data_IF_730583944125
#
_entry.id   IF_730583944125
#
_cell.length_a   1.000
_cell.length_b   1.000
_cell.length_c   1.000
_cell.angle_alpha   90.00
_cell.angle_beta   90.00
_cell.angle_gamma   90.00
#
_symmetry.space_group_name_H-M   'P 1'
#
loop_
_entity.id
_entity.type
_entity.pdbx_description
1 polymer ?
#
# COMPACT_ATOMS: atom_id res chain seq x y z
N UNK A 1 18.53 -25.53 7.23
CA UNK A 1 17.38 -24.95 7.60
C UNK A 1 15.93 -25.31 6.75
N UNK A 2 15.22 -26.21 7.20
CA UNK A 2 13.74 -25.95 6.16
C UNK A 2 13.55 -24.58 5.91
N UNK A 3 12.71 -24.51 4.74
CA UNK A 3 11.74 -22.87 4.58
C UNK A 3 11.17 -22.65 5.64
N UNK A 4 10.50 -23.24 6.69
CA UNK A 4 9.38 -22.72 7.52
C UNK A 4 10.86 -21.92 8.62
N UNK A 5 11.75 -22.29 8.87
CA UNK A 5 13.16 -21.78 10.22
C UNK A 5 13.64 -20.88 9.42
N UNK A 6 13.81 -20.80 8.45
CA UNK A 6 14.31 -19.72 7.42
C UNK A 6 13.63 -18.66 7.52
N UNK A 7 12.23 -18.75 7.70
CA UNK A 7 10.99 -17.31 7.41
C UNK A 7 10.97 -16.85 8.96
N UNK A 8 10.72 -17.76 9.71
CA UNK A 8 10.86 -17.44 11.42
C UNK A 8 12.14 -15.95 11.63
N UNK A 9 13.17 -17.12 11.67
CA UNK A 9 14.29 -16.40 11.82
C UNK A 9 14.63 -14.94 10.82
N UNK A 10 14.11 -14.91 9.47
CA UNK A 10 13.78 -13.47 9.00
C UNK A 10 12.98 -12.51 9.58
N UNK A 11 11.80 -12.79 10.05
CA UNK A 11 10.74 -12.20 10.74
C UNK A 11 11.31 -11.74 12.16
N UNK A 12 12.20 -13.11 12.90
CA UNK A 12 12.16 -12.24 13.83
C UNK A 12 13.75 -11.27 13.71
N UNK A 13 14.65 -11.33 13.13
CA UNK A 13 15.76 -10.21 12.83
C UNK A 13 15.03 -8.95 12.53
N UNK A 14 13.55 -8.94 11.43
CA UNK A 14 13.31 -7.88 11.36
C UNK A 14 12.19 -6.88 12.42
N UNK A 15 11.76 -8.02 13.16
CA UNK A 15 10.83 -7.58 14.54
C UNK A 15 11.96 -6.99 15.97
N UNK A 16 12.75 -7.09 15.96
CA UNK A 16 14.30 -7.23 16.87
C UNK A 16 14.99 -5.77 15.95
N UNK A 17 14.72 -5.38 14.84
CA UNK A 17 15.63 -4.11 14.11
C UNK A 17 14.60 -3.01 14.26
N UNK A 18 13.11 -3.36 14.32
CA UNK A 18 11.99 -2.45 13.71
C UNK A 18 11.30 -2.32 14.94
N UNK A 19 10.92 -3.35 15.73
CA UNK A 19 10.35 -3.28 16.75
C UNK A 19 8.85 -3.40 16.15
N UNK A 20 8.53 -3.75 15.05
CA UNK A 20 7.09 -4.00 14.01
C UNK A 20 6.15 -5.14 15.24
N UNK A 21 4.79 -4.99 15.33
CA UNK A 21 4.53 -5.81 16.12
C UNK A 21 2.55 -5.58 15.38
N UNK A 22 1.90 -6.58 15.71
CA UNK A 22 0.36 -6.51 15.34
C UNK A 22 -0.55 -4.93 15.63
N UNK A 23 -0.04 -4.74 17.11
CA UNK A 23 -0.73 -3.79 17.54
C UNK A 23 -0.17 -2.65 16.89
N UNK A 24 1.13 -2.56 16.55
CA UNK A 24 1.22 -1.38 15.58
C UNK A 24 1.13 -1.20 14.49
N UNK A 25 1.23 -2.32 13.90
CA UNK A 25 0.19 -2.51 12.28
C UNK A 25 -1.10 -1.62 12.25
N UNK A 26 -1.78 -2.56 13.04
CA UNK A 26 -3.05 -1.79 13.37
C UNK A 26 -3.12 -0.57 13.59
N UNK A 27 -2.77 0.23 14.69
CA UNK A 27 -2.68 1.72 14.64
C UNK A 27 -2.07 2.33 13.85
N UNK A 28 -1.12 2.07 12.46
CA UNK A 28 -0.09 2.42 11.22
C UNK A 28 -1.71 2.51 10.64
N UNK A 29 -2.26 1.08 10.38
CA UNK A 29 -3.53 1.37 9.51
C UNK A 29 -4.43 1.90 9.80
N UNK A 30 -4.96 2.35 10.44
CA UNK A 30 -5.87 2.86 11.28
C UNK A 30 -5.84 4.33 11.23
N UNK A 31 -4.73 4.93 11.79
CA UNK A 31 -4.74 6.54 11.46
C UNK A 31 -4.47 6.50 10.11
N UNK A 32 -3.40 5.64 9.20
CA UNK A 32 -3.82 5.70 7.64
C UNK A 32 -4.77 6.40 7.41
N UNK A 33 -5.90 5.43 7.13
CA UNK A 33 -7.01 5.08 6.42
C UNK A 33 -7.85 6.38 7.38
N UNK A 34 -7.53 6.92 8.58
CA UNK A 34 -8.38 8.41 8.44
C UNK A 34 -8.06 9.23 7.81
N UNK A 35 -6.55 9.43 7.29
CA UNK A 35 -6.29 10.22 6.57
C UNK A 35 -6.78 10.30 5.47
N UNK A 36 -6.74 8.88 5.06
CA UNK A 36 -7.20 8.71 3.36
C UNK A 36 -8.76 9.12 3.39
N UNK A 37 -9.71 9.05 4.42
CA UNK A 37 -10.83 8.85 4.42
C UNK A 37 -11.41 11.13 4.45
N UNK A 38 -10.16 11.45 4.91
CA UNK A 38 -10.60 12.79 5.09
C UNK A 38 -9.78 13.88 3.97
N UNK A 39 -9.17 12.95 2.93
CA UNK A 39 -8.38 13.54 1.54
C UNK A 39 -9.31 13.88 0.76
N UNK A 40 -9.30 15.35 -0.10
CA UNK A 40 -10.91 14.94 -0.76
C UNK A 40 -10.30 14.46 -2.06
N UNK A 41 -9.26 13.86 -2.87
CA UNK A 41 -9.09 12.52 -3.83
C UNK A 41 -9.15 12.07 -3.08
N UNK A 42 -8.23 10.95 -2.54
CA UNK A 42 -8.33 9.95 -1.93
C UNK A 42 -9.58 9.36 -1.49
N UNK A 43 -10.08 10.28 -0.75
CA UNK A 43 -11.30 9.72 -0.05
C UNK A 43 -12.13 9.25 -1.01
N UNK A 44 -12.71 10.13 -1.97
CA UNK A 44 -13.66 9.87 -3.10
C UNK A 44 -13.30 8.77 -3.57
N UNK A 45 -12.10 7.98 -3.93
CA UNK A 45 -12.01 7.19 -4.62
C UNK A 45 -12.05 5.89 -3.92
N UNK A 46 -11.77 6.03 -2.17
CA UNK A 46 -12.23 4.62 -1.47
C UNK A 46 -13.70 4.49 -1.22
N UNK A 47 -14.32 5.57 -0.95
CA UNK A 47 -15.43 5.46 -0.80
C UNK A 47 -16.23 5.54 -1.15
N UNK A 48 -16.16 5.71 -2.76
CA UNK A 48 -16.51 5.19 -4.45
C UNK A 48 -16.90 3.71 -4.29
N UNK A 49 -16.06 2.29 -3.47
CA UNK A 49 -15.72 1.29 -3.04
C UNK A 49 -16.05 0.57 -1.93
N UNK A 50 -15.72 1.24 -0.68
CA UNK A 50 -15.81 1.01 0.60
C UNK A 50 -17.10 1.58 1.37
N UNK A 51 -18.01 0.86 1.66
CA UNK A 51 -19.53 1.15 2.42
C UNK A 51 -18.78 0.76 3.92
N UNK A 52 -18.63 -0.77 4.24
CA UNK A 52 -18.29 -0.95 5.08
C UNK A 52 -16.72 -1.07 6.00
N UNK A 53 -15.86 -0.27 6.54
CA UNK A 53 -14.48 0.35 7.00
C UNK A 53 -14.09 -0.81 7.50
N UNK A 54 -14.54 -1.58 8.83
CA UNK A 54 -14.03 -2.90 9.51
C UNK A 54 -13.33 -3.68 9.23
N UNK A 55 -14.08 -4.78 7.82
CA UNK A 55 -13.87 -5.53 7.39
C UNK A 55 -12.80 -5.06 5.99
N UNK A 56 -12.66 -3.84 5.89
CA UNK A 56 -11.34 -3.39 5.01
C UNK A 56 -10.29 -3.05 5.76
N UNK A 57 -10.46 -2.77 7.20
CA UNK A 57 -9.16 -2.44 7.96
C UNK A 57 -8.91 -3.62 8.47
N UNK A 58 -9.55 -4.43 8.67
CA UNK A 58 -8.87 -6.01 8.82
C UNK A 58 -8.14 -7.06 8.01
N UNK A 59 -8.42 -6.61 6.46
CA UNK A 59 -7.72 -7.23 5.30
C UNK A 59 -6.77 -6.26 5.36
N UNK A 60 -6.70 -5.23 5.60
CA UNK A 60 -5.64 -3.91 5.69
C UNK A 60 -4.53 -4.43 6.57
N UNK A 61 -4.53 -4.99 7.95
CA UNK A 61 -3.87 -5.31 8.98
C UNK A 61 -3.69 -7.24 8.37
N UNK A 62 -4.16 -7.74 8.01
CA UNK A 62 -3.07 -9.09 7.46
C UNK A 62 -2.55 -8.66 6.46
N UNK A 63 -2.72 -7.67 5.96
CA UNK A 63 -1.80 -7.31 3.75
C UNK A 63 -1.08 -6.84 4.75
N UNK A 64 -0.42 -5.62 5.17
CA UNK A 64 0.45 -5.09 6.16
C UNK A 64 1.74 -6.39 6.99
N UNK A 65 1.01 -7.01 7.70
CA UNK A 65 1.46 -8.22 8.20
C UNK A 65 2.67 -8.71 7.74
N UNK A 66 1.47 -9.85 6.58
CA UNK A 66 1.72 -10.40 5.74
C UNK A 66 3.21 -9.68 4.64
N UNK A 67 3.27 -8.50 4.15
CA UNK A 67 4.17 -7.43 4.09
C UNK A 67 5.42 -7.52 4.67
N UNK A 68 5.50 -6.62 5.86
CA UNK A 68 6.09 -6.65 6.58
C UNK A 68 6.76 -7.80 7.69
N UNK A 69 6.22 -8.66 8.30
CA UNK A 69 6.00 -9.59 8.99
C UNK A 69 6.18 -10.96 8.24
N UNK A 70 5.82 -11.23 7.04
CA UNK A 70 6.00 -11.85 6.36
C UNK A 70 5.48 -13.45 6.67
N UNK A 71 4.07 -12.99 7.57
CA UNK A 71 2.92 -13.96 8.32
C UNK A 71 2.33 -15.05 7.30
N UNK A 72 2.24 -14.43 5.86
CA UNK A 72 1.08 -15.35 5.42
C UNK A 72 -0.43 -15.21 5.35
N UNK A 73 -0.78 -14.19 6.35
CA UNK A 73 -2.43 -13.94 6.64
C UNK A 73 -3.06 -13.39 5.67
N UNK A 74 -2.62 -12.90 4.33
CA UNK A 74 -2.98 -12.36 3.36
C UNK A 74 -3.00 -12.98 1.86
N UNK A 75 -3.72 -13.23 2.16
CA UNK A 75 -4.22 -14.15 0.25
C UNK A 75 -5.26 -13.83 -0.76
N UNK A 76 -4.94 -11.95 -0.85
CA UNK A 76 -5.78 -11.65 -1.71
C UNK A 76 -4.81 -11.08 -3.41
N UNK A 77 -4.78 -10.59 -4.08
CA UNK A 77 -4.10 -10.29 -5.34
C UNK A 77 -4.59 -8.66 -5.27
N UNK A 78 -4.00 -7.82 -5.03
CA UNK A 78 -3.71 -6.48 -4.82
C UNK A 78 -3.75 -5.79 -6.29
N UNK A 79 -3.27 -6.29 -7.48
CA UNK A 79 -3.32 -5.81 -8.37
C UNK A 79 -4.70 -5.91 -9.01
N UNK A 80 -5.06 -7.33 -9.02
CA UNK A 80 -6.16 -7.54 -9.48
C UNK A 80 -7.61 -6.19 -9.01
N UNK A 81 -7.48 -5.69 -8.05
CA UNK A 81 -8.41 -4.86 -7.08
C UNK A 81 -7.53 -3.36 -7.57
N UNK A 82 -6.51 -2.86 -7.86
CA UNK A 82 -6.65 -1.75 -8.43
C UNK A 82 -6.16 -1.54 -9.74
N UNK A 83 -6.21 -2.68 -10.29
CA UNK A 83 -5.99 -2.04 -11.98
C UNK A 83 -7.45 -1.63 -12.93
N UNK A 84 -8.67 -1.82 -12.18
CA UNK A 84 -10.19 -1.11 -12.49
C UNK A 84 -10.48 0.41 -11.80
N UNK A 85 -9.32 0.71 -11.11
CA UNK A 85 -9.49 1.98 -10.10
C UNK A 85 -9.09 3.17 -11.19
N UNK A 86 -9.54 3.94 -11.43
CA UNK A 86 -9.14 5.72 -12.15
C UNK A 86 -7.99 6.30 -11.34
N UNK A 87 -6.56 5.33 -10.92
CA UNK A 87 -5.72 5.99 -10.06
C UNK A 87 -4.60 6.55 -11.15
N UNK A 88 -3.75 6.89 -10.83
CA UNK A 88 -2.61 7.27 -11.17
C UNK A 88 -1.13 7.66 -10.45
N UNK A 89 -0.24 8.25 -11.10
CA UNK A 89 0.75 8.73 -10.12
C UNK A 89 0.32 9.86 -9.14
N UNK A 90 -0.35 10.27 -9.32
CA UNK A 90 -0.76 11.94 -8.47
C UNK A 90 -1.62 11.55 -6.93
N UNK A 91 -2.16 9.72 -7.41
CA UNK A 91 -3.25 9.48 -6.30
C UNK A 91 -2.02 8.37 -5.49
N UNK A 92 -1.63 7.83 -6.28
CA UNK A 92 -0.08 7.22 -5.86
C UNK A 92 0.75 7.75 -4.79
N UNK A 93 1.31 9.16 -5.35
CA UNK A 93 2.43 10.26 -4.80
C UNK A 93 1.49 10.83 -3.29
N UNK A 94 0.07 11.02 -3.64
CA UNK A 94 -0.95 11.55 -2.18
C UNK A 94 -0.88 10.67 -1.12
N UNK A 95 -1.32 9.18 -1.40
CA UNK A 95 -1.42 7.53 -0.74
C UNK A 95 -0.03 7.77 -0.05
N UNK A 96 0.91 8.18 -0.55
CA UNK A 96 2.57 7.59 0.01
C UNK A 96 3.16 8.55 1.21
N UNK A 97 2.35 9.88 0.48
CA UNK A 97 2.81 11.16 1.60
C UNK A 97 2.08 10.59 3.04
N UNK A 98 0.64 10.46 2.90
CA UNK A 98 -0.01 10.14 3.89
C UNK A 98 0.20 9.28 4.59
N UNK A 99 0.72 8.49 3.73
CA UNK A 99 1.41 6.69 4.67
C UNK A 99 2.20 6.98 5.48
N UNK A 100 3.45 7.87 4.59
CA UNK A 100 4.41 7.93 5.59
C UNK A 100 4.86 9.09 6.42
N UNK A 101 3.42 10.02 6.49
CA UNK A 101 3.29 10.97 7.63
C UNK A 101 2.54 10.40 8.86
N UNK A 102 1.94 9.38 8.43
CA UNK A 102 1.18 8.31 9.46
C UNK A 102 2.35 7.41 10.01
N UNK A 103 3.19 6.98 9.72
CA UNK A 103 4.07 5.78 9.85
C UNK A 103 4.84 6.69 10.54
N UNK A 104 5.85 8.14 10.41
CA UNK A 104 5.98 8.78 11.11
C UNK A 104 5.31 9.10 12.51
N UNK A 105 4.81 9.11 12.62
CA UNK A 105 3.72 9.71 13.55
C UNK A 105 3.64 8.38 14.50
N UNK A 106 3.41 7.12 14.47
CA UNK A 106 3.16 5.98 15.21
C UNK A 106 4.23 5.17 15.41
N UNK A 107 5.45 5.55 14.72
CA UNK A 107 6.43 4.24 14.84
C UNK A 107 7.43 4.69 15.34
N UNK A 108 8.45 3.74 16.06
CA UNK A 108 9.79 4.22 15.93
C UNK A 108 10.71 4.82 14.65
N UNK A 109 11.26 5.26 14.12
CA UNK A 109 12.22 5.65 13.02
C UNK A 109 12.71 4.64 12.07
N UNK A 110 13.34 3.66 12.51
CA UNK A 110 13.60 2.22 12.11
C UNK A 110 12.01 1.16 11.38
N UNK A 111 10.78 1.68 12.24
CA UNK A 111 9.87 0.87 11.45
C UNK A 111 9.23 1.61 10.42
N UNK A 112 9.14 3.25 10.55
CA UNK A 112 8.50 4.12 9.71
C UNK A 112 9.12 4.31 8.54
N UNK A 113 10.40 4.23 8.46
CA UNK A 113 11.54 3.86 7.31
C UNK A 113 11.33 2.62 6.72
N UNK A 114 11.30 1.20 7.56
CA UNK A 114 11.10 0.14 6.50
C UNK A 114 9.59 -0.23 6.16
N UNK A 115 8.71 0.76 6.81
CA UNK A 115 6.93 0.77 5.91
C UNK A 115 7.35 1.41 4.86
N UNK A 116 7.92 2.69 5.05
CA UNK A 116 7.97 3.50 4.05
C UNK A 116 8.28 3.10 2.78
N UNK A 117 9.64 2.00 2.89
CA UNK A 117 10.48 1.20 1.95
C UNK A 117 9.32 0.26 1.00
N UNK A 118 8.74 -0.27 1.51
CA UNK A 118 7.95 -1.28 1.50
C UNK A 118 6.65 -0.52 0.66
N UNK A 119 5.84 0.43 1.23
CA UNK A 119 4.71 0.77 0.26
C UNK A 119 5.36 2.00 -0.64
N UNK A 120 6.90 2.57 -0.87
CA UNK A 120 7.19 2.29 -2.67
C UNK A 120 7.21 1.47 -3.27
N UNK A 121 7.68 0.58 -2.94
CA UNK A 121 8.23 -0.79 -3.73
C UNK A 121 6.47 -1.02 -4.22
N UNK A 122 5.36 -1.30 -3.45
CA UNK A 122 3.70 -1.84 -3.52
C UNK A 122 3.56 -0.75 -4.40
N UNK A 123 3.75 0.54 -3.92
CA UNK A 123 2.92 1.63 -5.31
C UNK A 123 3.71 1.61 -6.68
N UNK A 124 4.85 1.36 -6.88
CA UNK A 124 5.84 1.56 -8.18
C UNK A 124 5.29 0.20 -8.47
N UNK A 125 5.29 -0.68 -8.03
CA UNK A 125 5.09 -2.04 -9.02
C UNK A 125 3.16 -1.98 -9.39
N UNK A 126 2.53 -1.22 -8.38
CA UNK A 126 0.53 -1.31 -8.90
C UNK A 126 0.40 -0.50 -10.56
N UNK A 127 1.35 0.71 -9.86
CA UNK A 127 1.46 1.71 -11.13
C UNK A 127 1.80 1.11 -11.97
N UNK A 128 3.08 0.54 -12.29
CA UNK A 128 3.46 -0.24 -13.69
C UNK A 128 2.06 -1.36 -14.35
N UNK A 129 1.93 -2.06 -13.10
CA UNK A 129 1.10 -2.93 -13.96
C UNK A 129 -0.59 -2.05 -14.30
N UNK A 130 -1.08 -0.96 -13.75
CA UNK A 130 -1.96 -0.43 -14.06
C UNK A 130 -1.63 0.40 -15.56
N UNK A 131 -0.76 0.73 -15.53
CA UNK A 131 -0.17 1.69 -16.99
C UNK A 131 -0.40 0.60 -17.84
N UNK A 132 0.70 -0.81 -17.98
CA UNK A 132 0.37 -1.71 -18.85
C UNK A 132 -1.02 -2.49 -19.13
N UNK A 133 -1.75 -2.55 -18.51
CA UNK A 133 -3.13 -2.88 -18.19
C UNK A 133 -3.59 -2.22 -19.04
N UNK A 134 -3.01 -0.69 -19.58
CA UNK A 134 -4.01 0.39 -20.26
C UNK A 134 -3.68 0.24 -21.72
N UNK A 135 -2.62 -0.33 -22.01
CA UNK A 135 -1.09 -0.14 -23.03
C UNK A 135 -0.44 0.84 -23.37
N UNK A 136 -0.03 1.90 -21.57
CA UNK A 136 0.83 1.99 -21.77
C UNK A 136 2.48 1.63 -21.43
N UNK A 137 3.23 1.92 -21.99
CA UNK A 137 5.12 1.60 -21.76
C UNK A 137 5.36 2.16 -21.11
N UNK A 138 5.65 2.36 -19.92
CA UNK A 138 6.40 3.21 -19.03
C UNK A 138 7.92 3.32 -20.04
N UNK A 139 8.73 4.36 -19.48
CA UNK A 139 9.84 4.28 -19.94
C UNK A 139 10.61 4.43 -18.51
N UNK A 140 12.29 4.30 -18.66
CA UNK A 140 12.84 4.78 -17.20
C UNK A 140 12.63 5.79 -16.50
N UNK A 141 12.07 5.74 -15.34
CA UNK A 141 12.47 6.77 -14.50
C UNK A 141 10.50 7.58 -14.70
N UNK A 142 9.74 7.40 -15.99
CA UNK A 142 8.25 7.66 -16.26
C UNK A 142 7.38 7.31 -15.31
N UNK A 143 6.19 8.20 -15.06
CA UNK A 143 5.35 7.86 -14.32
C UNK A 143 3.30 7.94 -14.72
N UNK A 144 2.82 6.68 -14.86
CA UNK A 144 1.51 6.83 -15.31
C UNK A 144 0.60 8.01 -14.73
N UNK A 145 -0.02 8.89 -15.91
CA UNK A 145 -0.30 9.88 -15.89
C UNK A 145 -1.57 9.67 -16.74
N UNK A 146 -2.93 9.53 -15.84
CA UNK A 146 -3.98 9.75 -16.55
C UNK A 146 -4.47 10.96 -17.43
N UNK A 147 -4.35 11.43 -18.66
CA UNK A 147 -4.50 12.82 -19.52
C UNK A 147 -5.78 12.82 -19.29
N UNK A 148 -6.83 14.28 -18.87
CA UNK A 148 -7.80 14.16 -18.56
C UNK A 148 -8.88 14.61 -19.70
N UNK A 149 -8.22 13.92 -20.59
CA UNK A 149 -8.47 13.79 -22.16
C UNK A 149 -8.97 12.19 -21.97
N UNK A 150 -10.60 11.92 -21.93
CA UNK A 150 -11.43 10.37 -21.90
C UNK A 150 -11.56 10.78 -23.25
N UNK A 151 -10.56 11.63 -24.52
CA UNK A 151 -11.75 11.24 -26.00
C UNK A 151 -10.91 9.54 -26.34
N UNK A 152 -12.19 8.91 -26.46
CA UNK A 152 -11.28 7.92 -27.53
C UNK A 152 -11.16 8.46 -28.96
N UNK A 153 -10.50 8.21 -29.54
CA UNK A 153 -10.18 8.84 -31.22
C UNK A 153 -11.30 8.01 -31.84
N UNK A 154 -12.26 8.64 -32.49
CA UNK A 154 -13.04 8.32 -32.90
C UNK A 154 -13.34 7.73 -34.74
#
# INVERSE_FOLDING_TARGET
MPPAERREKITAEIVARTGITEPLIERLVRGFYAKVRSDAVLGRVFEARIHDWEPHLQRMFAFWSSVALMSGRYHGTPMAKHMPLPVDADHFDRWLALFGETAREVCSPEAATHFIELARRIAASLELGIAGAQGVLLGNGERFRRNEAGEMPG
#
